data_IF_365353309666
#
_entry.id   IF_365353309666
#
_cell.length_a   1.000
_cell.length_b   1.000
_cell.length_c   1.000
_cell.angle_alpha   90.00
_cell.angle_beta   90.00
_cell.angle_gamma   90.00
#
_symmetry.space_group_name_H-M   'P 1'
#
loop_
_entity.id
_entity.type
_entity.pdbx_description
1 polymer ?
#
# COMPACT_ATOMS: atom_id res chain seq x y z
N UNK A 1 -1.13 -22.78 14.67
CA UNK A 1 -0.77 -21.79 13.48
C UNK A 1 -1.09 -22.88 12.21
N UNK A 2 -2.60 -22.15 11.68
CA UNK A 2 -3.29 -22.53 10.47
C UNK A 2 -2.44 -22.93 9.41
N UNK A 3 -2.06 -24.17 8.93
CA UNK A 3 -1.48 -24.57 8.12
C UNK A 3 -1.78 -24.36 6.47
N UNK A 4 -0.68 -23.02 6.27
CA UNK A 4 -0.97 -22.88 4.85
C UNK A 4 -0.80 -24.06 3.61
N UNK A 5 -1.78 -24.01 3.12
CA UNK A 5 -1.72 -25.31 1.85
C UNK A 5 -0.33 -25.24 0.73
N UNK A 6 0.28 -25.81 0.87
CA UNK A 6 1.46 -26.07 -0.65
C UNK A 6 1.03 -25.06 -1.86
N UNK A 7 -0.22 -25.59 -2.25
CA UNK A 7 -0.81 -25.32 -3.15
C UNK A 7 -1.33 -23.73 -3.52
N UNK A 8 -1.85 -22.99 -2.14
CA UNK A 8 -2.20 -21.59 -2.00
C UNK A 8 -0.90 -20.69 -1.48
N UNK A 9 0.35 -21.41 -1.21
CA UNK A 9 1.76 -20.90 -1.31
C UNK A 9 2.59 -20.75 -2.33
N UNK A 10 1.87 -21.54 -3.73
CA UNK A 10 2.55 -21.88 -5.05
C UNK A 10 1.19 -20.61 -5.80
N UNK A 11 0.40 -20.22 -5.96
CA UNK A 11 -0.19 -19.49 -6.01
C UNK A 11 -0.21 -17.76 -5.50
N UNK A 12 0.18 -17.77 -4.26
CA UNK A 12 0.78 -16.89 -3.86
C UNK A 12 2.11 -16.07 -4.51
N UNK A 13 2.69 -16.66 -4.44
CA UNK A 13 3.96 -16.69 -5.04
C UNK A 13 4.03 -16.27 -6.93
N UNK A 14 2.94 -16.48 -7.32
CA UNK A 14 2.74 -16.65 -8.49
C UNK A 14 2.14 -14.82 -8.73
N UNK A 15 1.48 -14.88 -8.08
CA UNK A 15 0.78 -13.24 -7.95
C UNK A 15 1.46 -12.11 -7.83
N UNK A 16 3.03 -12.38 -6.48
CA UNK A 16 4.35 -11.41 -6.50
C UNK A 16 5.13 -11.70 -7.03
N UNK A 17 5.19 -12.52 -8.49
CA UNK A 17 6.22 -12.67 -9.54
C UNK A 17 5.34 -11.91 -10.46
N UNK A 18 4.09 -11.71 -10.81
CA UNK A 18 3.42 -10.89 -11.75
C UNK A 18 3.06 -9.63 -11.13
N UNK A 19 3.32 -9.49 -10.04
CA UNK A 19 3.36 -7.86 -9.15
C UNK A 19 4.90 -7.14 -9.25
N UNK A 20 5.67 -8.22 -9.08
CA UNK A 20 6.99 -7.96 -9.77
C UNK A 20 7.33 -7.55 -11.24
N UNK A 21 7.15 -8.08 -11.85
CA UNK A 21 7.06 -7.86 -13.24
C UNK A 21 6.67 -6.83 -14.21
N UNK A 22 5.10 -6.56 -13.09
CA UNK A 22 4.41 -5.34 -14.12
C UNK A 22 4.89 -4.06 -13.18
N UNK A 23 5.66 -3.94 -12.40
CA UNK A 23 5.80 -2.52 -11.45
C UNK A 23 6.80 -2.29 -11.33
N UNK A 24 8.25 -3.74 -11.66
CA UNK A 24 10.09 -3.37 -11.22
C UNK A 24 10.05 -3.54 -10.34
N UNK A 25 9.07 -3.61 -9.11
CA UNK A 25 9.26 -3.78 -7.64
C UNK A 25 10.05 -5.15 -7.73
N UNK A 26 11.46 -5.63 -6.87
CA UNK A 26 12.37 -6.80 -7.06
C UNK A 26 10.98 -7.77 -6.29
N UNK A 27 11.48 -9.25 -7.24
CA UNK A 27 10.56 -9.90 -6.23
C UNK A 27 10.91 -10.71 -5.09
N UNK A 28 12.14 -11.02 -4.67
CA UNK A 28 12.47 -10.91 -3.17
C UNK A 28 11.88 -10.17 -2.20
N UNK A 29 12.37 -8.91 -2.78
CA UNK A 29 11.99 -7.91 -1.53
C UNK A 29 10.05 -8.19 -0.97
N UNK A 30 9.45 -8.05 -2.25
CA UNK A 30 8.32 -8.61 -1.99
C UNK A 30 7.76 -9.83 -1.62
N UNK A 31 8.31 -10.81 -1.75
CA UNK A 31 8.42 -12.12 -0.87
C UNK A 31 8.51 -12.27 0.45
N UNK A 32 9.35 -11.51 0.88
CA UNK A 32 10.53 -11.05 1.85
C UNK A 32 9.20 -10.33 2.68
N UNK A 33 8.52 -9.14 2.42
CA UNK A 33 7.83 -8.42 3.02
C UNK A 33 6.24 -9.17 3.00
N UNK A 34 6.09 -9.94 2.47
CA UNK A 34 4.65 -10.49 2.29
C UNK A 34 5.16 -12.01 3.51
N UNK A 35 5.98 -12.42 3.64
CA UNK A 35 6.12 -13.24 5.13
C UNK A 35 6.64 -12.60 5.96
N UNK A 36 7.04 -11.49 5.92
CA UNK A 36 7.10 -10.22 7.31
C UNK A 36 5.89 -10.39 7.51
N UNK A 37 4.71 -9.68 7.31
CA UNK A 37 3.32 -9.40 7.39
C UNK A 37 2.25 -10.18 7.76
N UNK A 38 2.29 -11.09 6.92
CA UNK A 38 1.23 -12.68 6.79
C UNK A 38 1.80 -13.78 7.00
N UNK A 39 3.22 -13.83 6.98
CA UNK A 39 3.34 -15.29 6.97
C UNK A 39 2.79 -16.02 5.23
N UNK A 40 2.67 -15.44 4.54
CA UNK A 40 2.43 -15.31 3.20
C UNK A 40 0.89 -16.20 3.07
N UNK A 41 0.22 -15.45 4.53
CA UNK A 41 -1.36 -16.05 4.51
C UNK A 41 -2.38 -14.53 3.77
N UNK A 42 -2.89 -15.38 2.57
CA UNK A 42 -3.77 -14.24 1.58
C UNK A 42 -5.01 -13.53 2.50
N UNK A 43 -5.25 -14.63 3.90
CA UNK A 43 -6.20 -14.37 4.44
C UNK A 43 -6.18 -14.16 5.82
N UNK A 44 -4.96 -13.66 6.06
CA UNK A 44 -4.01 -12.96 7.45
C UNK A 44 -5.24 -11.76 7.93
N UNK A 45 -5.97 -11.33 9.16
CA UNK A 45 -6.39 -10.38 9.39
C UNK A 45 -5.95 -10.27 11.20
N UNK A 46 -5.22 -8.84 11.36
CA UNK A 46 -4.78 -8.09 12.57
C UNK A 46 -5.87 -8.46 13.68
N UNK A 47 -6.06 -8.64 14.94
CA UNK A 47 -6.85 -8.41 15.98
C UNK A 47 -7.18 -7.05 16.62
N UNK A 48 -5.76 -5.92 16.42
CA UNK A 48 -5.76 -5.09 17.40
C UNK A 48 -6.09 -4.14 16.00
N UNK A 49 -5.62 -3.90 14.78
CA UNK A 49 -5.96 -2.87 13.69
C UNK A 49 -7.20 -3.47 12.81
N UNK A 50 -6.75 -2.49 11.53
CA UNK A 50 -7.52 -3.24 10.18
C UNK A 50 -6.53 -3.93 9.26
N UNK A 51 -5.44 -3.74 9.50
CA UNK A 51 -4.53 -4.86 8.62
C UNK A 51 -4.88 -5.67 8.76
N UNK A 52 -5.18 -6.47 7.07
CA UNK A 52 -5.88 -7.72 6.16
C UNK A 52 -5.22 -7.71 4.99
N UNK A 53 -4.90 -9.16 4.99
CA UNK A 53 -4.60 -9.65 3.69
C UNK A 53 -2.81 -10.13 3.64
N UNK A 54 -2.29 -9.99 2.61
CA UNK A 54 -0.86 -10.59 2.58
C UNK A 54 -0.37 -10.11 2.49
N UNK A 55 -0.10 -8.28 2.43
CA UNK A 55 0.82 -7.46 3.02
C UNK A 55 0.42 -6.46 4.09
N UNK A 56 -1.01 -6.60 4.63
CA UNK A 56 -1.62 -6.31 6.34
C UNK A 56 -2.07 -5.07 5.99
N UNK A 57 -2.59 -4.80 4.47
CA UNK A 57 -2.96 -3.57 4.45
C UNK A 57 -3.95 -2.89 5.24
N UNK A 58 -3.67 -2.04 5.96
CA UNK A 58 -4.87 -0.99 6.88
C UNK A 58 -5.71 -0.50 5.94
N UNK A 59 -6.86 0.27 6.28
CA UNK A 59 -8.60 0.34 5.23
C UNK A 59 -7.79 1.58 4.60
N UNK A 60 -7.37 2.82 5.62
CA UNK A 60 -6.68 3.97 5.15
C UNK A 60 -5.81 4.07 3.76
N UNK A 61 -5.16 2.89 3.85
CA UNK A 61 -3.53 2.74 3.24
C UNK A 61 -4.38 2.24 1.73
N UNK A 62 -4.99 1.00 1.98
CA UNK A 62 -5.67 0.22 0.91
C UNK A 62 -6.34 1.51 -0.08
N UNK A 63 -7.82 2.07 0.87
CA UNK A 63 -8.11 2.86 -0.32
C UNK A 63 -7.12 3.62 -1.01
N UNK A 64 -5.96 4.59 -0.03
CA UNK A 64 -5.46 5.41 -1.19
C UNK A 64 -4.64 4.69 -2.23
N UNK A 65 -4.24 3.15 -2.25
CA UNK A 65 -3.30 2.60 -3.15
C UNK A 65 -4.29 2.15 -4.52
N UNK A 66 -5.87 1.59 -4.13
CA UNK A 66 -6.66 1.85 -4.86
C UNK A 66 -7.12 3.00 -5.87
N UNK A 67 -6.93 3.87 -5.38
CA UNK A 67 -7.56 5.28 -5.86
C UNK A 67 -6.27 5.81 -6.71
N UNK A 68 -5.37 5.68 -6.36
CA UNK A 68 -4.03 6.29 -7.61
C UNK A 68 -3.65 4.97 -8.39
N UNK A 69 -3.66 3.81 -7.98
CA UNK A 69 -3.43 2.99 -8.81
C UNK A 69 -4.01 1.87 -9.47
N UNK A 70 -5.84 1.59 -8.48
CA UNK A 70 -6.69 0.61 -9.10
C UNK A 70 -6.41 0.72 -10.57
N UNK A 71 -6.88 1.90 -11.39
CA UNK A 71 -7.21 1.66 -12.53
C UNK A 71 -5.89 1.14 -13.69
N UNK A 72 -4.54 1.38 -13.31
CA UNK A 72 -3.50 1.02 -13.68
C UNK A 72 -3.31 -0.56 -14.02
N UNK A 73 -4.16 -1.53 -12.90
CA UNK A 73 -3.73 -2.91 -12.83
C UNK A 73 -5.28 -3.17 -12.79
N UNK A 74 -6.10 -3.14 -13.90
CA UNK A 74 -7.89 -3.66 -13.74
C UNK A 74 -8.80 -3.39 -12.97
N UNK A 75 -8.57 -2.53 -11.83
CA UNK A 75 -9.27 -2.35 -10.81
C UNK A 75 -9.88 -1.21 -10.63
N UNK A 76 -9.92 -0.92 -12.37
CA UNK A 76 -10.73 0.54 -12.92
C UNK A 76 -12.08 0.97 -11.82
N UNK A 77 -13.33 -0.21 -12.18
CA UNK A 77 -14.03 -0.17 -11.91
C UNK A 77 -14.27 0.44 -9.87
N UNK A 78 -12.87 -0.24 -9.49
CA UNK A 78 -12.87 0.14 -7.92
C UNK A 78 -12.34 1.17 -7.41
N UNK A 79 -11.24 1.89 -8.50
CA UNK A 79 -10.90 3.34 -8.06
C UNK A 79 -12.23 4.13 -8.63
N UNK A 80 -12.85 4.10 -9.85
CA UNK A 80 -14.22 4.94 -9.89
C UNK A 80 -15.15 5.33 -8.90
N UNK A 81 -14.85 3.93 -7.78
CA UNK A 81 -16.16 4.03 -6.82
C UNK A 81 -15.58 5.10 -6.07
N UNK A 82 -14.97 5.31 -5.68
CA UNK A 82 -13.95 6.02 -4.37
C UNK A 82 -14.29 7.45 -5.03
N UNK A 83 -15.12 8.37 -4.26
CA UNK A 83 -15.35 10.23 -4.51
C UNK A 83 -14.14 10.68 -3.93
N UNK A 84 -14.71 11.86 -4.69
CA UNK A 84 -13.81 12.88 -3.95
C UNK A 84 -12.79 13.15 -2.40
N UNK A 85 -13.88 12.73 -1.39
CA UNK A 85 -13.55 12.55 -0.37
C UNK A 85 -12.74 11.32 0.06
N UNK A 86 -12.41 10.08 -0.42
CA UNK A 86 -11.64 8.63 -0.31
C UNK A 86 -12.59 8.12 0.30
N UNK A 87 -14.14 8.21 -0.50
CA UNK A 87 -14.51 7.05 0.40
C UNK A 87 -15.71 6.56 -0.69
N UNK A 88 -16.39 5.70 -0.77
CA UNK A 88 -17.52 4.71 -1.19
C UNK A 88 -18.80 4.67 -0.83
N UNK A 89 -19.01 5.29 -1.86
CA UNK A 89 -21.31 5.76 -1.17
C UNK A 89 -21.74 4.42 -0.73
N UNK A 90 -21.56 3.49 -1.96
CA UNK A 90 -22.48 2.10 -1.62
C UNK A 90 -21.11 1.52 -0.49
N UNK A 91 -22.65 1.24 0.28
CA UNK A 91 -21.62 0.38 1.29
C UNK A 91 -21.49 -1.08 0.65
N UNK A 92 -22.19 -1.83 -0.12
CA UNK A 92 -21.47 -3.62 -0.67
C UNK A 92 -20.86 -2.68 -1.30
N UNK A 93 -20.51 -1.86 -2.38
CA UNK A 93 -19.19 -1.63 -3.18
C UNK A 93 -18.19 -1.19 -2.17
N UNK A 94 -18.24 -0.43 -1.25
CA UNK A 94 -16.88 -0.41 -0.30
C UNK A 94 -16.66 -2.24 0.83
N UNK A 95 -17.62 -2.83 0.91
CA UNK A 95 -17.23 -4.28 1.02
C UNK A 95 -16.52 -4.65 0.09
N UNK A 96 -16.86 -4.66 -1.09
CA UNK A 96 -16.15 -5.38 -2.10
C UNK A 96 -14.86 -4.90 -2.63
N UNK A 97 -14.78 -3.29 -2.60
CA UNK A 97 -13.14 -2.86 -2.35
C UNK A 97 -12.36 -3.30 -1.44
N UNK A 98 -12.55 -3.54 -0.30
CA UNK A 98 -12.62 -3.80 1.03
C UNK A 98 -11.97 -5.38 0.90
N UNK A 99 -12.59 -5.96 0.26
CA UNK A 99 -12.68 -7.37 0.54
C UNK A 99 -11.13 -7.69 -0.68
N UNK A 100 -10.74 -6.86 -1.84
CA UNK A 100 -9.39 -7.32 -2.52
C UNK A 100 -8.32 -7.28 -1.58
N UNK A 101 -8.33 -6.94 -0.87
CA UNK A 101 -6.79 -7.16 0.51
C UNK A 101 -6.76 -8.67 0.46
N UNK A 102 -7.53 -9.40 0.27
CA UNK A 102 -7.91 -10.90 0.40
C UNK A 102 -7.26 -11.84 -0.86
N UNK A 103 -6.96 -10.86 -1.93
CA UNK A 103 -6.90 -11.03 -3.42
C UNK A 103 -5.32 -11.36 -3.30
N UNK A 104 -4.67 -12.46 -3.74
CA UNK A 104 -3.32 -12.56 -3.34
C UNK A 104 -2.49 -11.01 -4.54
N UNK A 105 -3.06 -11.32 -5.99
CA UNK A 105 -2.94 -10.47 -7.42
C UNK A 105 -3.21 -8.50 -6.90
N UNK A 106 -4.41 -8.29 -6.04
CA UNK A 106 -4.49 -7.42 -6.37
C UNK A 106 -3.90 -6.69 -4.88
N UNK A 107 -3.63 -7.53 -3.85
CA UNK A 107 -3.05 -7.43 -2.85
C UNK A 107 -1.37 -6.84 -2.89
N UNK A 108 -1.12 -7.77 -3.74
CA UNK A 108 0.53 -7.39 -4.14
C UNK A 108 0.53 -6.44 -5.05
N UNK A 109 0.20 -6.47 -5.90
CA UNK A 109 0.13 -5.03 -7.30
C UNK A 109 -0.38 -3.87 -6.31
N UNK A 110 -0.87 -3.52 -5.36
CA UNK A 110 -0.92 -2.32 -4.49
C UNK A 110 0.37 -2.45 -3.85
N UNK A 111 0.51 -3.54 -2.79
CA UNK A 111 1.97 -3.78 -2.27
C UNK A 111 3.34 -3.33 -3.02
N UNK A 112 3.51 -3.84 -4.06
CA UNK A 112 4.26 -3.37 -4.74
C UNK A 112 4.30 -1.59 -5.34
N UNK A 113 3.22 -1.10 -5.57
CA UNK A 113 3.34 0.02 -5.84
C UNK A 113 3.42 1.02 -4.42
N UNK A 114 3.03 0.97 -3.45
CA UNK A 114 3.12 1.38 -2.31
C UNK A 114 4.31 1.20 -2.15
N UNK A 115 5.58 0.79 -2.76
CA UNK A 115 6.81 0.18 -2.24
C UNK A 115 7.70 0.91 -3.47
N UNK A 116 6.80 1.33 -4.52
CA UNK A 116 7.41 2.38 -5.53
C UNK A 116 7.25 3.56 -4.88
N UNK A 117 6.14 4.21 -4.13
CA UNK A 117 5.54 5.19 -3.61
C UNK A 117 7.00 5.65 -2.46
N UNK A 118 7.51 4.58 -1.71
CA UNK A 118 8.17 4.99 -0.45
C UNK A 118 9.32 4.97 -1.64
N UNK A 119 9.87 4.11 -2.41
CA UNK A 119 11.40 4.03 -3.18
C UNK A 119 11.61 5.72 -3.58
N UNK A 120 10.74 6.30 -4.42
CA UNK A 120 10.91 7.28 -5.17
C UNK A 120 10.96 8.47 -3.86
N UNK A 121 9.62 8.54 -2.75
CA UNK A 121 9.83 9.27 -1.83
C UNK A 121 11.73 8.99 -1.05
N UNK A 122 11.79 8.04 -0.51
CA UNK A 122 13.26 7.92 0.32
C UNK A 122 14.55 8.53 -1.04
N UNK A 123 14.27 8.17 -2.05
CA UNK A 123 15.65 8.61 -3.14
C UNK A 123 15.77 10.12 -2.45
N UNK A 124 14.93 11.17 -2.67
CA UNK A 124 14.78 12.59 -2.66
C UNK A 124 15.49 12.59 -1.59
N UNK A 125 15.10 11.82 -0.40
CA UNK A 125 15.91 12.12 0.99
C UNK A 125 17.45 11.88 1.26
N UNK A 126 17.65 10.44 0.38
CA UNK A 126 18.60 9.96 0.84
C UNK A 126 19.88 10.22 -0.29
N UNK A 127 19.70 10.58 -1.92
CA UNK A 127 20.80 10.85 -2.78
C UNK A 127 21.33 9.53 -3.30
N UNK A 128 20.20 8.29 -2.98
CA UNK A 128 20.60 7.21 -3.96
C UNK A 128 19.29 6.38 -3.55
N UNK A 129 19.54 5.09 -4.05
CA UNK A 129 18.51 3.28 -3.79
C UNK A 129 18.31 3.59 -2.33
N UNK A 130 17.05 2.93 -2.31
CA UNK A 130 17.16 2.82 -0.61
C UNK A 130 16.92 1.76 -0.35
N UNK A 131 17.90 1.15 0.40
CA UNK A 131 18.19 -0.78 1.08
C UNK A 131 16.84 -1.13 1.82
N UNK A 132 16.47 -2.25 1.60
CA UNK A 132 15.06 -3.32 1.49
C UNK A 132 14.78 -2.37 2.94
N UNK A 133 15.70 -2.52 4.00
CA UNK A 133 15.25 -2.35 5.43
C UNK A 133 14.76 -0.62 5.21
N UNK A 134 15.33 0.03 4.68
CA UNK A 134 15.02 1.85 4.46
C UNK A 134 13.52 1.34 3.87
N UNK A 135 13.46 0.74 2.89
CA UNK A 135 11.76 0.41 2.51
C UNK A 135 10.91 -0.20 3.96
N UNK A 136 11.18 -0.85 3.87
CA UNK A 136 10.40 -1.52 5.22
C UNK A 136 10.35 -0.44 6.44
N UNK A 137 11.29 0.27 6.39
CA UNK A 137 10.99 1.44 7.76
C UNK A 137 9.87 2.28 7.10
N UNK A 138 10.11 2.70 6.08
CA UNK A 138 9.05 3.32 5.25
C UNK A 138 7.52 2.77 5.43
N UNK A 139 7.28 1.59 5.26
CA UNK A 139 6.10 0.81 5.00
C UNK A 139 5.95 1.00 6.69
N UNK A 140 6.34 0.39 7.69
CA UNK A 140 6.39 0.66 9.13
C UNK A 140 6.01 2.29 9.65
N UNK A 141 6.82 3.03 9.10
CA UNK A 141 6.44 4.74 9.93
C UNK A 141 5.91 5.08 8.56
N UNK A 142 5.13 5.11 8.06
CA UNK A 142 5.06 5.75 6.60
C UNK A 142 6.16 6.83 5.75
N UNK A 143 6.41 7.10 4.63
CA UNK A 143 7.01 7.94 4.13
C UNK A 143 7.60 8.90 4.78
N UNK A 144 6.88 9.99 5.33
CA UNK A 144 7.30 10.94 6.41
C UNK A 144 8.07 10.91 7.37
N UNK A 145 7.51 9.51 8.28
CA UNK A 145 8.52 8.94 9.56
C UNK A 145 9.80 8.41 9.12
N UNK A 146 9.74 7.46 8.19
CA UNK A 146 11.26 7.60 7.60
C UNK A 146 11.96 8.10 7.27
N UNK A 147 12.35 9.11 6.07
CA UNK A 147 12.99 10.59 6.20
C UNK A 147 12.86 10.90 7.37
N UNK A 148 12.03 11.47 8.27
CA UNK A 148 12.35 11.84 9.37
C UNK A 148 13.51 10.95 10.54
N UNK A 149 13.29 10.12 10.15
CA UNK A 149 14.29 9.01 10.77
C UNK A 149 15.51 8.79 10.21
N UNK A 150 15.32 8.41 9.04
CA UNK A 150 16.72 8.35 8.47
C UNK A 150 17.33 9.33 7.96
N UNK A 151 16.90 10.83 8.16
CA UNK A 151 17.52 11.88 8.53
C UNK A 151 18.24 12.05 9.50
N UNK A 152 17.44 11.88 10.56
CA UNK A 152 17.78 12.08 12.24
C UNK A 152 19.05 10.89 12.23
N UNK A 153 19.04 9.72 11.56
CA UNK A 153 20.08 8.52 11.71
C UNK A 153 21.60 8.76 11.19
N UNK A 154 21.35 9.74 10.10
CA UNK A 154 22.48 10.25 9.24
C UNK A 154 23.18 11.73 9.81
N UNK A 155 22.21 12.07 10.69
CA UNK A 155 23.20 12.63 11.71
C UNK A 155 23.98 12.75 13.07
N UNK A 156 23.01 11.74 14.04
CA UNK A 156 23.13 11.09 14.98
C UNK A 156 22.80 10.25 15.13
N UNK A 157 23.27 8.39 14.81
CA UNK A 157 22.80 7.11 14.89
C UNK A 157 22.66 7.04 16.41
N UNK A 158 23.21 7.48 17.72
CA UNK A 158 23.59 7.87 18.72
C UNK A 158 21.77 7.65 19.42
N UNK A 159 21.26 8.54 18.60
CA UNK A 159 19.77 9.13 19.40
C UNK A 159 18.58 8.87 20.13
N UNK A 160 17.93 8.62 20.77
CA UNK A 160 16.89 8.13 21.54
C UNK A 160 15.94 7.79 20.27
N UNK A 161 15.61 6.40 19.81
CA UNK A 161 14.42 6.65 18.33
C UNK A 161 12.92 6.62 19.17
N UNK A 162 12.93 6.32 20.67
CA UNK A 162 11.82 6.20 21.19
C UNK A 162 11.20 8.07 21.43
N UNK A 163 12.58 8.75 21.60
CA UNK A 163 12.30 10.11 21.83
C UNK A 163 11.56 10.59 20.83
N UNK A 164 12.43 10.52 19.70
CA UNK A 164 11.93 11.18 18.45
C UNK A 164 10.64 10.68 17.96
N UNK A 165 10.70 8.74 18.19
CA UNK A 165 9.12 8.59 17.79
C UNK A 165 8.56 8.21 18.33
N UNK A 166 7.33 9.14 19.11
CA UNK A 166 6.86 8.90 20.29
C UNK A 166 5.73 7.64 20.55
N UNK A 167 4.87 8.12 18.91
CA UNK A 167 3.79 7.02 18.82
C UNK A 167 3.76 5.55 18.15
N UNK A 168 5.04 6.17 17.69
CA UNK A 168 5.48 4.59 16.90
C UNK A 168 6.14 3.83 18.15
N UNK A 169 7.25 4.22 18.89
CA UNK A 169 7.75 3.84 20.18
C UNK A 169 6.50 2.84 21.07
N UNK A 170 5.63 4.06 21.46
CA UNK A 170 3.88 3.26 21.94
C UNK A 170 3.63 2.05 21.50
N UNK A 171 2.93 2.53 20.08
CA UNK A 171 2.62 1.15 19.42
C UNK A 171 3.28 -0.33 19.14
N UNK A 172 4.55 -0.01 19.32
CA UNK A 172 5.45 -0.91 18.89
C UNK A 172 6.85 -1.13 19.39
N UNK A 173 6.33 -1.23 21.04
CA UNK A 173 7.49 -1.54 21.63
C UNK A 173 8.57 -2.27 21.96
N UNK A 174 8.32 -3.49 21.12
CA UNK A 174 9.39 -4.41 21.17
C UNK A 174 11.00 -4.66 19.93
N UNK A 175 10.30 -2.97 19.27
CA UNK A 175 10.92 -2.27 18.13
C UNK A 175 12.27 -1.34 18.73
N UNK A 176 11.22 -0.47 19.11
CA UNK A 176 11.93 1.22 20.34
C UNK A 176 12.29 0.53 21.56
N UNK A 177 12.42 -0.67 22.14
CA UNK A 177 12.80 -1.12 23.64
C UNK A 177 13.62 -2.10 23.75
N UNK A 178 14.64 -2.57 24.67
CA UNK A 178 15.51 -3.78 24.91
C UNK A 178 15.55 -3.58 26.22
N UNK A 179 14.98 -4.80 26.86
CA UNK A 179 14.91 -4.82 28.51
C UNK A 179 14.32 -3.31 29.74
N UNK A 180 13.37 -2.42 28.95
CA UNK A 180 13.04 -1.31 28.84
C UNK A 180 14.19 -0.32 28.68
N UNK A 181 15.03 -0.27 28.43
CA UNK A 181 16.03 0.83 27.79
C UNK A 181 15.46 1.24 26.37
N UNK A 182 15.38 2.35 26.27
CA UNK A 182 15.18 3.13 24.76
C UNK A 182 16.33 2.27 23.77
N UNK A 183 16.28 2.43 22.96
CA UNK A 183 16.87 1.82 21.51
C UNK A 183 17.33 3.22 20.94
N UNK A 184 18.76 3.33 21.05
CA UNK A 184 19.01 4.52 19.43
C UNK A 184 18.51 4.03 18.02
N UNK A 185 17.99 5.29 16.92
CA UNK A 185 18.04 5.25 16.08
C UNK A 185 19.34 4.00 15.20
N UNK A 186 20.27 4.10 15.51
CA UNK A 186 21.16 2.83 15.00
C UNK A 186 20.58 1.48 15.56
N UNK A 187 20.76 1.40 16.41
CA UNK A 187 19.79 -0.04 17.19
C UNK A 187 18.27 -0.40 16.48
N UNK A 188 17.44 1.06 16.71
CA UNK A 188 16.27 0.20 15.37
C UNK A 188 16.82 0.05 14.04
N UNK A 189 17.61 0.28 13.27
CA UNK A 189 17.61 0.26 12.10
C UNK A 189 18.78 -1.27 12.16
N UNK A 190 19.39 -1.52 13.06
CA UNK A 190 19.93 -2.67 12.87
C UNK A 190 18.38 -4.00 13.17
N UNK A 191 17.61 -3.76 13.91
CA UNK A 191 16.09 -4.30 14.53
C UNK A 191 16.00 -4.31 12.93
N UNK A 192 15.36 -3.51 12.37
CA UNK A 192 14.59 -3.88 10.68
C UNK A 192 15.20 -4.54 9.74
N UNK A 193 16.90 -4.36 10.19
CA UNK A 193 17.61 -4.75 8.77
C UNK A 193 17.84 -6.41 9.44
N UNK A 194 18.19 -7.00 10.43
CA UNK A 194 17.67 -8.21 11.10
C UNK A 194 16.40 -8.79 10.55
N UNK A 195 15.34 -8.17 10.84
CA UNK A 195 14.08 -8.50 10.24
C UNK A 195 14.26 -9.25 8.98
N UNK A 196 14.61 -7.95 7.84
CA UNK A 196 14.32 -8.41 6.57
C UNK A 196 15.13 -9.11 6.04
N UNK A 197 16.86 -9.51 6.36
CA UNK A 197 17.48 -10.32 6.25
C UNK A 197 16.72 -12.03 6.60
N UNK A 198 16.36 -11.87 7.68
CA UNK A 198 15.45 -13.22 8.41
C UNK A 198 14.60 -13.74 7.36
N UNK A 199 13.71 -12.46 6.33
CA UNK A 199 12.68 -13.13 5.79
C UNK A 199 13.35 -13.25 4.45
N UNK A 200 14.36 -12.24 3.72
CA UNK A 200 15.09 -13.27 2.42
C UNK A 200 15.90 -14.73 2.57
N UNK A 201 16.21 -15.14 3.75
CA UNK A 201 16.81 -16.38 4.43
C UNK A 201 17.81 -16.99 3.60
N UNK A 202 18.38 -17.85 3.02
CA UNK A 202 19.60 -17.68 2.50
C UNK A 202 19.48 -17.46 0.99
N UNK A 203 18.65 -16.34 0.72
CA UNK A 203 18.81 -15.68 -0.68
C UNK A 203 19.38 -14.25 -0.51
N UNK A 204 20.21 -14.48 -1.27
CA UNK A 204 20.93 -12.70 -1.22
C UNK A 204 20.05 -11.78 -1.18
N UNK A 205 20.93 -10.58 0.13
CA UNK A 205 19.80 -9.73 -0.35
C UNK A 205 20.25 -8.41 -1.54
N UNK A 206 19.67 -7.95 -2.51
CA UNK A 206 20.47 -7.16 -3.17
C UNK A 206 21.00 -5.89 -2.58
N UNK A 207 22.04 -6.02 -2.63
CA UNK A 207 23.29 -4.99 -2.49
C UNK A 207 23.03 -3.80 -3.60
N UNK A 208 21.99 -3.08 -3.50
CA UNK A 208 21.68 -2.22 -5.03
C UNK A 208 21.29 -2.33 -6.18
N UNK A 209 20.99 -1.95 -7.48
CA UNK A 209 20.14 -2.00 -8.38
C UNK A 209 19.96 -3.45 -9.20
N UNK A 210 19.54 -4.18 -9.72
CA UNK A 210 18.90 -4.81 -11.07
C UNK A 210 19.38 -5.83 -11.09
N UNK A 211 19.24 -6.85 -10.63
CA UNK A 211 18.92 -8.65 -11.33
C UNK A 211 18.27 -8.96 -11.24
N UNK A 212 17.11 -9.76 -11.64
CA UNK A 212 16.31 -10.84 -11.56
C UNK A 212 16.76 -11.77 -10.75
N UNK A 213 16.27 -11.99 -9.47
CA UNK A 213 16.67 -12.71 -7.94
C UNK A 213 17.46 -14.05 -8.78
N UNK A 214 18.19 -15.11 -8.28
CA UNK A 214 18.08 -16.08 -8.62
C UNK A 214 16.88 -17.00 -8.48
N UNK A 215 15.92 -16.82 -7.19
CA UNK A 215 14.63 -17.01 -6.51
C UNK A 215 13.29 -16.82 -8.01
N UNK A 216 13.62 -16.09 -8.96
CA UNK A 216 12.60 -15.67 -9.58
C UNK A 216 12.97 -16.04 -10.76
N UNK A 217 14.25 -16.41 -11.44
CA UNK A 217 14.61 -17.19 -12.16
C UNK A 217 14.44 -18.63 -11.67
N UNK A 218 14.58 -19.13 -10.56
CA UNK A 218 13.83 -20.42 -10.69
C UNK A 218 12.54 -21.13 -10.43
N UNK A 219 11.54 -19.70 -9.65
CA UNK A 219 10.32 -20.07 -9.77
C UNK A 219 10.01 -19.66 -11.24
N UNK A 220 10.56 -19.10 -12.21
CA UNK A 220 9.84 -18.88 -13.71
C UNK A 220 10.16 -19.91 -14.78
N UNK A 221 11.56 -20.55 -14.19
CA UNK A 221 12.39 -21.51 -14.90
C UNK A 221 11.21 -23.23 -14.67
N UNK A 222 10.44 -23.24 -13.14
CA UNK A 222 9.51 -24.43 -12.76
C UNK A 222 8.36 -24.38 -13.52
N UNK A 223 8.07 -23.20 -14.02
CA UNK A 223 6.71 -23.05 -14.56
C UNK A 223 6.62 -22.20 -15.80
N UNK A 224 7.24 -22.51 -16.92
CA UNK A 224 7.40 -21.70 -17.90
C UNK A 224 6.73 -20.55 -18.04
N UNK A 225 6.39 -20.00 -16.91
CA UNK A 225 5.84 -18.42 -16.41
C UNK A 225 5.85 -17.61 -17.20
N UNK A 226 6.26 -17.92 -18.53
CA UNK A 226 6.40 -16.91 -19.70
C UNK A 226 5.41 -16.66 -20.83
N UNK A 227 4.45 -17.88 -20.84
CA UNK A 227 3.51 -18.19 -22.15
C UNK A 227 1.99 -18.44 -21.61
N UNK A 228 1.93 -18.77 -20.73
CA UNK A 228 0.44 -19.02 -20.03
C UNK A 228 -0.85 -17.93 -18.82
N UNK A 229 0.60 -17.42 -18.16
CA UNK A 229 0.21 -16.32 -17.03
C UNK A 229 -0.25 -14.77 -17.46
N UNK A 230 0.13 -14.47 -18.77
CA UNK A 230 0.28 -13.15 -19.00
C UNK A 230 -1.31 -12.74 -19.89
N UNK A 231 -1.96 -14.50 -20.37
CA UNK A 231 -2.92 -14.23 -21.35
C UNK A 231 -4.48 -14.38 -20.21
N UNK A 232 -4.12 -14.88 -19.13
CA UNK A 232 -5.62 -15.42 -18.34
C UNK A 232 -5.30 -14.64 -17.36
N UNK A 233 -5.30 -13.48 -16.97
CA UNK A 233 -5.18 -12.60 -15.40
C UNK A 233 -6.58 -11.58 -15.71
N UNK A 234 -7.96 -11.86 -15.97
CA UNK A 234 -8.59 -10.90 -15.50
C UNK A 234 -8.72 -11.54 -14.30
N UNK A 235 -8.74 -9.76 -13.26
CA UNK A 235 -9.35 -10.00 -12.34
C UNK A 235 -10.78 -10.25 -12.27
N UNK A 236 -11.55 -11.04 -11.84
CA UNK A 236 -12.71 -11.86 -12.11
C UNK A 236 -13.87 -10.48 -12.44
N UNK A 237 -14.31 -10.18 -13.19
CA UNK A 237 -14.58 -8.99 -13.73
C UNK A 237 -16.20 -9.80 -13.31
N UNK A 238 -16.94 -9.78 -12.39
CA UNK A 238 -18.16 -9.77 -12.48
C UNK A 238 -19.62 -8.50 -13.54
N UNK A 239 -20.23 -8.89 -14.15
CA UNK A 239 -20.62 -8.14 -14.91
C UNK A 239 -21.76 -7.24 -14.11
N UNK A 240 -21.50 -5.69 -13.87
CA UNK A 240 -22.42 -4.48 -13.03
C UNK A 240 -23.29 -4.08 -14.38
N UNK A 241 -24.66 -3.43 -13.87
CA UNK A 241 -25.35 -3.43 -15.24
C UNK A 241 -24.62 -2.18 -15.93
N UNK A 242 -25.12 -2.47 -17.03
CA UNK A 242 -24.30 -1.06 -18.08
C UNK A 242 -24.12 0.09 -17.59
N UNK A 243 -23.04 0.77 -17.39
CA UNK A 243 -23.14 1.95 -17.18
C UNK A 243 -23.20 2.82 -18.26
N UNK A 244 -23.96 4.05 -18.93
CA UNK A 244 -24.00 4.68 -20.14
C UNK A 244 -23.04 5.49 -20.14
N UNK A 245 -22.16 5.39 -21.40
CA UNK A 245 -20.82 5.88 -21.77
C UNK A 245 -20.86 7.22 -21.59
N UNK A 246 -20.00 8.08 -20.25
CA UNK A 246 -20.09 9.25 -20.00
C UNK A 246 -18.70 9.61 -21.32
N UNK A 247 -18.74 10.97 -21.26
CA UNK A 247 -17.96 11.62 -22.23
C UNK A 247 -16.36 11.80 -21.27
N UNK A 248 -15.07 12.10 -21.88
CA UNK A 248 -13.81 12.52 -21.64
C UNK A 248 -13.84 13.31 -21.05
N UNK A 249 -12.97 13.37 -19.72
CA UNK A 249 -12.83 14.60 -19.42
C UNK A 249 -12.15 15.88 -19.99
N UNK A 250 -12.19 15.50 -21.35
CA UNK A 250 -11.28 16.53 -22.09
C UNK A 250 -12.70 16.93 -23.09
N UNK A 251 -14.03 16.26 -23.05
CA UNK A 251 -15.26 17.02 -23.22
C UNK A 251 -16.08 17.84 -22.22
N UNK A 252 -15.71 17.24 -20.93
CA UNK A 252 -16.15 18.23 -20.11
C UNK A 252 -15.75 19.78 -19.82
N UNK A 253 -14.21 19.41 -20.05
CA UNK A 253 -13.22 21.13 -19.98
C UNK A 253 -14.13 21.79 -21.09
N UNK A 254 -14.08 21.25 -22.43
CA UNK A 254 -14.69 21.96 -23.68
C UNK A 254 -16.03 22.42 -23.27
N UNK A 255 -16.91 22.11 -22.61
CA UNK A 255 -18.17 22.53 -21.79
C UNK A 255 -17.84 23.27 -20.73
N UNK A 256 -17.16 23.21 -20.20
CA UNK A 256 -16.98 24.04 -18.77
C UNK A 256 -16.04 25.72 -18.95
N UNK A 257 -15.23 25.76 -20.02
CA UNK A 257 -14.74 26.68 -20.05
C UNK A 257 -15.30 27.41 -21.40
N UNK A 258 -16.10 27.36 -22.63
CA UNK A 258 -16.41 27.45 -23.75
C UNK A 258 -17.95 28.32 -23.43
N UNK A 259 -18.18 29.12 -23.31
CA UNK A 259 -19.58 29.45 -23.46
C UNK A 259 -20.13 30.63 -22.58
N UNK A 260 -19.71 32.11 -22.95
CA UNK A 260 -20.17 33.55 -22.24
C UNK A 260 -21.42 34.12 -22.18
N UNK A 261 -21.76 34.14 -20.76
CA UNK A 261 -23.06 35.54 -20.99
C UNK A 261 -23.93 35.27 -19.65
N UNK A 262 -24.14 35.48 -18.78
CA UNK A 262 -24.43 36.19 -17.83
C UNK A 262 -26.02 35.87 -16.86
N UNK A 263 -26.29 36.01 -15.94
CA UNK A 263 -25.54 36.48 -14.30
C UNK A 263 -26.48 35.50 -13.24
N UNK A 264 -25.75 35.72 -11.93
CA UNK A 264 -26.27 35.47 -10.73
C UNK A 264 -27.07 35.77 -9.91
N UNK A 265 -28.14 34.99 -9.29
CA UNK A 265 -28.83 35.67 -8.33
C UNK A 265 -29.71 34.48 -7.39
N UNK A 266 -29.78 34.64 -6.11
CA UNK A 266 -30.35 34.57 -4.75
C UNK A 266 -30.56 32.84 -4.73
N UNK A 267 -30.18 31.68 -5.08
CA UNK A 267 -30.36 30.88 -4.50
C UNK A 267 -29.34 30.55 -3.06
N UNK A 268 -28.59 31.04 -3.06
CA UNK A 268 -27.37 30.31 -2.10
C UNK A 268 -27.69 31.10 -0.38
N UNK A 269 -28.34 31.69 -0.32
CA UNK A 269 -28.90 32.65 1.40
C UNK A 269 -29.64 31.49 2.24
N UNK A 270 -30.79 30.80 1.55
CA UNK A 270 -31.68 30.42 2.36
C UNK A 270 -30.93 29.18 2.92
N UNK A 271 -29.84 28.22 2.38
CA UNK A 271 -29.31 27.03 2.99
C UNK A 271 -28.70 27.25 4.18
N UNK A 272 -28.20 28.22 4.49
CA UNK A 272 -27.49 28.69 5.47
C UNK A 272 -28.09 28.87 6.69
N UNK A 273 -29.35 29.31 6.61
CA UNK A 273 -29.93 29.43 8.06
C UNK A 273 -31.01 28.08 8.55
N UNK A 274 -30.98 27.04 7.47
CA UNK A 274 -31.30 25.64 8.01
C UNK A 274 -30.07 24.95 8.72
N UNK A 275 -28.89 25.32 8.17
CA UNK A 275 -27.64 24.49 8.96
C UNK A 275 -27.28 24.90 10.17
N UNK A 276 -27.88 26.57 11.01
CA UNK A 276 -27.38 26.20 12.33
C UNK A 276 -29.09 26.06 13.53
N UNK A 277 -29.84 25.37 13.02
CA UNK A 277 -31.00 25.28 14.02
C UNK A 277 -30.80 23.95 14.58
N UNK A 278 -29.72 22.98 14.15
CA UNK A 278 -30.09 21.60 14.20
C UNK A 278 -28.86 20.96 15.19
N UNK A 279 -28.40 22.29 16.11
CA UNK A 279 -27.26 22.21 17.10
C UNK A 279 -27.64 22.59 18.19
N UNK A 280 -28.75 22.89 18.63
CA UNK A 280 -29.33 23.05 19.45
C UNK A 280 -29.96 22.14 20.33
N UNK A 281 -30.60 21.07 19.84
CA UNK A 281 -31.31 20.05 19.91
C UNK A 281 -30.62 18.50 20.50
N UNK A 282 -29.06 18.83 20.95
CA UNK A 282 -28.41 17.76 21.27
C UNK A 282 -27.81 18.41 22.03
N UNK A 283 -27.86 19.34 22.72
CA UNK A 283 -27.08 19.60 23.96
C UNK A 283 -25.71 19.67 24.08
N UNK A 284 -24.66 19.86 22.95
CA UNK A 284 -23.73 20.10 23.09
C UNK A 284 -23.32 21.74 22.56
#
# INVERSE_FOLDING_TARGET
>A
MPTVNPVQNTEVKAAIARASLRTGVDFDYLLAQAKLESGLDPRAKAGTSSATGLYQFIDSTWMRMVDRHGSKHGMEWADQAIGPGGGIADPATRARVMSLRYDADASSLMAAELTRENADGLRLSLGREPEPAELYLAHFLGLGGAQQFLGALGADPGRSAAAMMPQAALANRPIFYEGGRARSLGEVMSVMRDKVASAYGDGAMPAGASGAPKRFAAFAAQRNFAQHDFSGSTISSHPLPTAASRPSMSDTLKSTFGGAGAPMGRRASETIATAYGKLKAFGL
#
